data_IF_822883046343
#
_entry.id   IF_822883046343
#
_cell.length_a   1.000
_cell.length_b   1.000
_cell.length_c   1.000
_cell.angle_alpha   90.00
_cell.angle_beta   90.00
_cell.angle_gamma   90.00
#
_symmetry.space_group_name_H-M   'P 1'
#
loop_
_entity.id
_entity.type
_entity.pdbx_description
1 polymer ?
#
# COMPACT_ATOMS: atom_id res chain seq x y z
N UNK A 1 13.72 -11.47 -46.82
CA UNK A 1 12.33 -12.23 -46.82
C UNK A 1 12.05 -12.27 -44.98
N UNK A 2 10.82 -11.55 -45.15
CA UNK A 2 10.18 -11.47 -43.53
C UNK A 2 9.83 -12.68 -43.74
N UNK A 3 10.41 -13.41 -42.28
CA UNK A 3 10.23 -15.00 -41.68
C UNK A 3 9.07 -14.46 -41.09
N UNK A 4 7.73 -14.62 -41.32
CA UNK A 4 6.77 -14.86 -40.00
C UNK A 4 6.55 -15.42 -38.84
N UNK A 5 6.45 -14.87 -37.97
CA UNK A 5 6.59 -15.15 -36.45
C UNK A 5 5.45 -16.09 -36.55
N UNK A 6 5.93 -17.44 -35.87
CA UNK A 6 4.78 -18.21 -35.24
C UNK A 6 3.74 -17.79 -34.11
N UNK A 7 2.70 -18.41 -34.21
CA UNK A 7 1.84 -17.93 -33.78
C UNK A 7 1.88 -19.02 -32.25
N UNK A 8 1.87 -18.57 -31.52
CA UNK A 8 2.38 -19.45 -29.91
C UNK A 8 0.81 -19.97 -29.73
N UNK A 9 0.60 -21.29 -28.96
CA UNK A 9 -0.45 -21.87 -28.78
C UNK A 9 -0.38 -21.91 -27.67
N UNK A 10 -1.72 -20.47 -26.54
CA UNK A 10 -1.72 -19.96 -25.67
C UNK A 10 -2.36 -21.16 -24.99
N UNK A 11 -1.61 -21.43 -23.61
CA UNK A 11 -2.39 -22.57 -22.59
C UNK A 11 -3.73 -22.24 -22.03
N UNK A 12 -4.79 -23.15 -21.56
CA UNK A 12 -6.05 -22.90 -20.83
C UNK A 12 -5.54 -22.50 -19.31
N UNK A 13 -4.62 -23.12 -19.34
CA UNK A 13 -4.73 -22.85 -17.27
C UNK A 13 -4.02 -21.93 -17.39
N UNK A 14 -3.51 -21.27 -16.17
CA UNK A 14 -3.24 -20.27 -15.75
C UNK A 14 -1.41 -20.40 -15.01
N UNK A 15 -1.88 -21.58 -14.68
CA UNK A 15 -0.30 -22.31 -13.72
C UNK A 15 0.89 -23.04 -15.28
N UNK A 16 -0.24 -23.26 -16.00
CA UNK A 16 0.86 -23.49 -17.12
C UNK A 16 1.35 -21.86 -18.18
N UNK A 17 0.20 -21.47 -18.20
CA UNK A 17 0.90 -19.48 -18.96
C UNK A 17 2.09 -19.55 -17.99
N UNK A 18 2.04 -19.34 -16.45
CA UNK A 18 2.97 -19.23 -16.00
C UNK A 18 4.76 -19.78 -16.21
N UNK A 19 4.40 -21.44 -16.26
CA UNK A 19 5.65 -22.06 -16.29
C UNK A 19 6.06 -21.49 -17.86
N UNK A 20 5.40 -21.35 -18.74
CA UNK A 20 6.07 -21.16 -19.75
C UNK A 20 6.52 -19.63 -20.07
N UNK A 21 6.22 -18.80 -18.98
CA UNK A 21 6.71 -17.31 -19.19
C UNK A 21 8.30 -17.51 -18.38
N UNK A 22 7.91 -18.10 -17.22
CA UNK A 22 9.20 -18.57 -16.66
C UNK A 22 10.05 -18.93 -17.36
N UNK A 23 10.22 -20.21 -18.46
CA UNK A 23 10.82 -20.66 -18.92
C UNK A 23 11.36 -19.68 -20.30
N UNK A 24 10.54 -18.93 -21.28
CA UNK A 24 10.79 -18.41 -22.04
C UNK A 24 11.68 -17.20 -21.27
N UNK A 25 11.48 -16.31 -20.07
CA UNK A 25 12.58 -15.68 -19.68
C UNK A 25 13.64 -15.95 -19.26
N UNK A 26 13.84 -17.46 -19.34
CA UNK A 26 14.92 -18.11 -19.01
C UNK A 26 15.91 -18.18 -20.23
N UNK A 27 14.82 -18.42 -21.38
CA UNK A 27 15.58 -18.55 -22.78
C UNK A 27 15.87 -17.39 -23.50
N UNK A 28 14.91 -16.39 -23.14
CA UNK A 28 15.58 -15.00 -23.57
C UNK A 28 17.03 -14.54 -23.14
N UNK A 29 17.09 -14.84 -21.73
CA UNK A 29 18.81 -14.74 -21.25
C UNK A 29 19.85 -15.11 -21.80
N UNK A 30 19.85 -16.37 -22.30
CA UNK A 30 20.43 -17.42 -22.59
C UNK A 30 20.60 -17.29 -24.29
N UNK A 31 19.71 -16.44 -24.84
CA UNK A 31 19.66 -16.74 -26.22
C UNK A 31 20.88 -14.96 -26.79
N UNK A 32 21.37 -16.10 -28.00
CA UNK A 32 22.78 -15.11 -28.56
C UNK A 32 22.27 -14.26 -29.89
N UNK A 33 21.22 -14.61 -30.35
CA UNK A 33 20.59 -14.79 -31.96
C UNK A 33 18.97 -13.53 -31.38
N UNK A 34 19.49 -12.55 -32.38
CA UNK A 34 18.64 -11.66 -32.14
C UNK A 34 17.31 -11.91 -32.92
N UNK A 35 17.26 -12.87 -33.90
CA UNK A 35 16.04 -13.00 -34.41
C UNK A 35 15.40 -14.12 -33.30
N UNK A 36 15.93 -14.72 -32.78
CA UNK A 36 15.42 -15.79 -32.23
C UNK A 36 14.75 -15.30 -30.88
N UNK A 37 15.52 -14.51 -30.21
CA UNK A 37 15.37 -13.22 -29.26
C UNK A 37 13.69 -12.46 -29.42
N UNK A 38 14.10 -11.90 -30.36
CA UNK A 38 12.84 -11.39 -31.03
C UNK A 38 11.48 -12.18 -30.99
N UNK A 39 11.30 -13.62 -31.50
CA UNK A 39 10.81 -14.19 -31.41
C UNK A 39 10.14 -14.69 -29.88
N UNK A 40 11.33 -15.18 -29.54
CA UNK A 40 10.99 -15.15 -27.88
C UNK A 40 10.48 -13.64 -27.08
N UNK A 41 10.93 -12.74 -27.46
CA UNK A 41 10.15 -11.96 -26.70
C UNK A 41 8.58 -11.33 -26.95
N UNK A 42 8.45 -11.57 -28.27
CA UNK A 42 7.06 -11.75 -29.27
C UNK A 42 5.88 -12.60 -28.12
N UNK A 43 6.78 -13.86 -27.74
CA UNK A 43 6.25 -15.20 -26.97
C UNK A 43 5.41 -14.66 -25.60
N UNK A 44 6.64 -14.09 -25.36
CA UNK A 44 6.37 -13.30 -23.82
C UNK A 44 5.61 -12.60 -23.58
N UNK A 45 5.44 -11.66 -24.53
CA UNK A 45 4.21 -10.61 -24.50
C UNK A 45 2.73 -10.96 -24.84
N UNK A 46 2.79 -12.10 -25.56
CA UNK A 46 1.18 -12.63 -25.83
C UNK A 46 1.41 -13.51 -24.79
N UNK A 47 1.86 -14.13 -23.91
CA UNK A 47 1.46 -15.15 -22.62
C UNK A 47 1.14 -14.16 -21.70
N UNK A 48 2.54 -13.20 -21.29
CA UNK A 48 1.80 -11.77 -20.75
C UNK A 48 0.25 -11.37 -20.32
N UNK A 49 0.28 -11.44 -21.73
CA UNK A 49 -1.05 -10.57 -22.17
C UNK A 49 -2.35 -11.80 -21.57
N UNK A 50 -2.11 -12.49 -21.98
CA UNK A 50 -3.70 -14.19 -21.61
C UNK A 50 -3.13 -14.29 -20.24
N UNK A 51 -1.86 -14.04 -19.25
CA UNK A 51 -2.21 -14.34 -18.07
C UNK A 51 -3.17 -13.38 -17.42
N UNK A 52 -2.77 -11.84 -17.68
CA UNK A 52 -3.61 -10.92 -17.44
C UNK A 52 -4.75 -11.23 -17.70
N UNK A 53 -5.70 -11.52 -18.78
CA UNK A 53 -6.78 -11.99 -19.07
C UNK A 53 -7.42 -12.67 -18.47
N UNK A 54 -6.33 -14.17 -17.77
CA UNK A 54 -7.07 -15.21 -16.86
C UNK A 54 -7.12 -14.13 -15.63
N UNK A 55 -5.74 -13.65 -15.06
CA UNK A 55 -6.39 -12.67 -13.72
C UNK A 55 -7.81 -12.02 -13.99
N UNK A 56 -7.69 -11.21 -14.93
CA UNK A 56 -9.32 -10.34 -15.12
C UNK A 56 -10.15 -11.28 -15.08
N UNK A 57 -10.27 -12.80 -15.86
CA UNK A 57 -11.67 -13.02 -15.45
C UNK A 57 -11.59 -13.82 -14.38
N UNK A 58 -11.02 -14.14 -13.34
CA UNK A 58 -11.03 -14.50 -11.63
C UNK A 58 -11.51 -13.25 -11.43
N UNK A 59 -10.95 -12.32 -11.27
CA UNK A 59 -11.50 -11.09 -10.46
C UNK A 59 -13.04 -10.80 -11.08
N UNK A 60 -13.45 -11.09 -12.27
CA UNK A 60 -15.06 -10.83 -12.75
C UNK A 60 -15.75 -11.74 -12.05
N UNK A 61 -15.08 -12.96 -11.83
CA UNK A 61 -16.58 -13.83 -11.50
C UNK A 61 -16.62 -13.91 -9.69
N UNK A 62 -15.67 -13.27 -9.09
CA UNK A 62 -15.95 -12.40 -7.74
C UNK A 62 -16.95 -11.45 -8.03
N UNK A 63 -16.37 -10.24 -8.59
CA UNK A 63 -17.57 -9.21 -9.19
C UNK A 63 -19.09 -9.76 -9.45
N UNK A 64 -18.93 -11.01 -9.69
CA UNK A 64 -20.47 -11.60 -10.33
C UNK A 64 -21.15 -12.69 -9.24
N UNK A 65 -20.44 -12.80 -8.02
CA UNK A 65 -20.74 -13.47 -7.07
C UNK A 65 -21.40 -12.26 -5.88
N UNK A 66 -20.97 -11.01 -6.16
CA UNK A 66 -21.47 -10.15 -5.53
C UNK A 66 -22.55 -9.78 -5.97
N UNK A 67 -23.33 -9.71 -7.08
CA UNK A 67 -24.43 -9.84 -7.92
C UNK A 67 -24.70 -8.91 -8.46
N UNK A 68 -23.40 -8.10 -9.04
CA UNK A 68 -23.54 -7.14 -10.40
C UNK A 68 -23.93 -7.35 -11.91
N UNK A 69 -24.28 -6.99 -12.10
CA UNK A 69 -25.19 -6.88 -13.74
C UNK A 69 -24.06 -6.95 -14.63
N UNK A 70 -24.38 -7.25 -15.93
CA UNK A 70 -23.51 -7.28 -17.20
C UNK A 70 -23.43 -6.43 -17.67
N UNK A 71 -24.15 -4.89 -17.42
CA UNK A 71 -23.48 -3.66 -18.09
C UNK A 71 -21.88 -3.07 -16.71
N UNK A 72 -22.40 -3.27 -15.84
CA UNK A 72 -21.76 -3.19 -14.47
C UNK A 72 -20.32 -4.23 -14.86
N UNK A 73 -20.42 -4.67 -15.06
CA UNK A 73 -18.69 -6.21 -14.94
C UNK A 73 -18.34 -5.59 -16.31
N UNK A 74 -18.94 -5.22 -17.51
CA UNK A 74 -18.25 -4.59 -18.43
C UNK A 74 -17.76 -3.64 -18.06
N UNK A 75 -17.72 -2.50 -17.38
CA UNK A 75 -17.50 -1.55 -17.47
C UNK A 75 -15.64 -1.74 -16.29
N UNK A 76 -16.35 -2.77 -15.47
CA UNK A 76 -15.41 -3.32 -14.36
C UNK A 76 -13.85 -4.12 -15.02
N UNK A 77 -14.49 -4.80 -16.42
CA UNK A 77 -13.77 -5.07 -17.57
C UNK A 77 -12.50 -4.31 -18.18
N UNK A 78 -13.17 -3.35 -18.98
CA UNK A 78 -12.27 -2.37 -19.38
C UNK A 78 -11.64 -1.48 -18.19
N UNK A 79 -11.89 -1.58 -16.80
CA UNK A 79 -11.54 -0.97 -15.93
C UNK A 79 -10.19 -1.83 -15.57
N UNK A 80 -9.77 -3.04 -15.27
CA UNK A 80 -9.22 -3.68 -15.07
C UNK A 80 -7.83 -3.94 -16.25
N UNK A 81 -8.58 -4.28 -17.43
CA UNK A 81 -7.31 -4.30 -18.81
C UNK A 81 -6.55 -3.00 -18.84
N UNK A 82 -6.96 -1.31 -18.35
CA UNK A 82 -6.40 -0.52 -18.21
C UNK A 82 -5.60 -0.34 -16.84
N UNK A 83 -5.74 -1.57 -15.94
CA UNK A 83 -4.96 -1.65 -15.36
C UNK A 83 -5.87 -0.29 -13.66
N UNK A 84 -6.68 0.10 -14.07
CA UNK A 84 -8.02 0.83 -13.10
C UNK A 84 -8.58 -0.02 -12.47
N UNK A 85 -9.14 0.05 -11.31
CA UNK A 85 -9.90 -0.91 -10.43
C UNK A 85 -11.73 0.23 -10.60
N UNK A 86 -12.50 0.11 -10.79
CA UNK A 86 -13.86 0.67 -11.39
C UNK A 86 -14.59 -0.01 -10.14
N UNK A 87 -15.11 0.71 -9.43
CA UNK A 87 -16.71 1.70 -9.77
C UNK A 87 -16.73 3.04 -8.43
N UNK A 88 -17.35 3.81 -9.63
CA UNK A 88 -17.40 5.01 -8.75
C UNK A 88 -18.44 5.19 -8.90
N UNK A 89 -19.14 5.77 -7.59
CA UNK A 89 -20.56 6.47 -7.07
C UNK A 89 -21.08 5.77 -6.40
N UNK A 90 -21.57 4.94 -5.26
CA UNK A 90 -22.92 5.38 -3.99
C UNK A 90 -23.06 6.53 -3.43
N UNK A 91 -23.81 7.19 -4.42
CA UNK A 91 -24.55 8.50 -3.36
C UNK A 91 -25.37 9.23 -4.24
N UNK A 92 -26.53 9.12 -5.01
CA UNK A 92 -27.31 9.68 -5.87
C UNK A 92 -28.97 9.01 -5.67
N UNK A 93 -29.71 8.84 -4.19
CA UNK A 93 -31.18 8.86 -3.99
C UNK A 93 -31.56 9.45 -2.34
N UNK A 94 -31.58 10.54 -2.11
CA UNK A 94 -32.23 11.11 -0.95
C UNK A 94 -31.97 12.07 -0.45
N UNK A 95 -32.01 13.54 -0.92
CA UNK A 95 -32.66 14.77 0.05
C UNK A 95 -33.20 15.68 -1.25
N UNK A 96 -34.22 15.83 -1.55
CA UNK A 96 -35.25 17.43 -2.04
C UNK A 96 -34.58 18.11 -1.49
N UNK A 97 -34.49 19.31 -2.59
CA UNK A 97 -34.88 20.76 -2.73
C UNK A 97 -33.66 21.61 -1.71
N UNK A 98 -32.65 22.29 -3.08
CA UNK A 98 -32.79 23.45 -2.35
C UNK A 98 -32.94 24.53 -3.98
N UNK A 99 -33.09 25.65 -4.60
CA UNK A 99 -32.76 26.65 -5.01
C UNK A 99 -31.59 27.28 -5.82
N UNK A 100 -31.63 27.19 -7.32
CA UNK A 100 -31.12 28.48 -7.96
C UNK A 100 -29.95 28.58 -7.66
N UNK A 101 -28.86 27.79 -8.23
CA UNK A 101 -27.43 28.08 -8.62
C UNK A 101 -26.70 27.71 -9.76
N UNK A 102 -25.95 28.94 -10.52
CA UNK A 102 -25.27 29.17 -11.65
C UNK A 102 -24.43 27.84 -12.08
N UNK A 103 -25.12 27.09 -13.40
CA UNK A 103 -24.28 25.75 -13.37
C UNK A 103 -23.54 26.20 -14.53
N UNK A 104 -23.47 27.40 -15.10
CA UNK A 104 -22.41 27.84 -16.17
C UNK A 104 -21.29 28.22 -15.27
N UNK A 105 -21.29 28.99 -14.68
CA UNK A 105 -20.60 29.01 -13.52
C UNK A 105 -19.32 28.34 -12.66
N UNK A 106 -20.31 27.08 -12.11
CA UNK A 106 -19.28 25.65 -11.96
C UNK A 106 -18.76 25.26 -12.67
N UNK A 107 -19.40 24.88 -14.00
CA UNK A 107 -18.84 24.03 -15.41
C UNK A 107 -17.08 25.22 -16.19
N UNK A 108 -17.42 26.31 -15.84
CA UNK A 108 -15.95 27.32 -15.78
C UNK A 108 -15.11 27.27 -14.39
N UNK A 109 -15.52 27.25 -13.45
CA UNK A 109 -14.28 26.80 -12.18
C UNK A 109 -13.89 25.44 -11.91
N UNK A 110 -15.01 24.37 -12.85
CA UNK A 110 -14.46 22.81 -12.93
C UNK A 110 -13.09 22.86 -14.02
N UNK A 111 -12.84 23.27 -14.93
CA UNK A 111 -11.81 23.76 -16.62
C UNK A 111 -10.94 24.51 -15.99
N UNK A 112 -11.15 25.48 -15.06
CA UNK A 112 -10.19 26.19 -15.03
C UNK A 112 -8.74 26.57 -14.32
N UNK A 113 -9.18 25.32 -13.15
CA UNK A 113 -7.76 24.59 -12.62
C UNK A 113 -7.82 23.31 -11.93
N UNK A 114 -8.05 22.39 -12.27
CA UNK A 114 -7.62 21.26 -11.62
C UNK A 114 -6.00 21.42 -10.84
N UNK A 115 -6.04 21.82 -9.87
CA UNK A 115 -4.71 21.71 -9.68
C UNK A 115 -4.60 20.31 -8.82
N UNK A 116 -3.23 18.81 -9.37
CA UNK A 116 -3.32 18.04 -9.42
C UNK A 116 -3.40 18.22 -7.74
N UNK A 117 -4.33 17.21 -7.62
CA UNK A 117 -4.25 16.57 -5.84
C UNK A 117 -2.51 16.36 -4.85
N UNK A 118 -2.42 16.96 -4.11
CA UNK A 118 -1.54 16.48 -3.26
C UNK A 118 -2.07 14.96 -2.59
N UNK A 119 -1.06 14.27 -2.78
CA UNK A 119 -1.28 12.90 -2.65
C UNK A 119 -0.52 11.95 -1.47
N UNK A 120 -1.03 11.76 -0.44
CA UNK A 120 -0.43 11.81 1.05
C UNK A 120 -0.45 9.53 0.77
N UNK A 121 0.41 9.22 0.36
CA UNK A 121 0.97 7.53 0.33
C UNK A 121 1.43 7.28 1.79
N UNK A 122 0.68 6.23 2.12
CA UNK A 122 0.40 5.79 3.87
C UNK A 122 1.14 4.20 3.75
N UNK A 123 2.06 3.72 4.35
CA UNK A 123 2.57 2.73 4.71
C UNK A 123 2.00 1.70 5.75
N UNK A 124 1.73 0.28 5.64
CA UNK A 124 1.16 -0.05 6.44
C UNK A 124 1.98 -1.13 7.47
N UNK A 125 3.45 -1.51 7.22
CA UNK A 125 3.55 -2.23 8.41
C UNK A 125 4.34 -1.54 9.11
N UNK A 126 4.13 -1.18 10.69
CA UNK A 126 5.01 -0.30 11.45
C UNK A 126 4.79 1.09 11.37
N UNK A 127 3.53 1.33 9.98
CA UNK A 127 3.12 2.68 10.13
C UNK A 127 1.22 2.75 10.21
N UNK A 128 0.87 1.88 9.93
CA UNK A 128 -0.54 1.80 10.38
C UNK A 128 -1.01 0.58 11.07
N UNK A 129 0.03 -0.40 10.81
CA UNK A 129 -0.57 -1.45 11.75
C UNK A 129 1.45 -1.49 12.90
N UNK A 130 1.15 -2.34 13.30
CA UNK A 130 2.25 -2.69 14.81
C UNK A 130 3.07 -3.45 13.85
N UNK A 131 4.23 -3.28 13.27
CA UNK A 131 5.24 -4.35 12.85
C UNK A 131 5.73 -5.02 14.20
N UNK A 132 5.56 -6.47 14.59
CA UNK A 132 6.22 -7.18 15.62
C UNK A 132 7.88 -7.75 14.97
N UNK A 133 8.92 -7.44 15.58
CA UNK A 133 9.70 -8.19 14.85
C UNK A 133 9.39 -9.28 15.24
N UNK A 134 9.86 -10.55 14.03
CA UNK A 134 9.56 -11.66 13.94
C UNK A 134 11.64 -12.40 13.75
N UNK A 135 11.22 -13.67 14.78
CA UNK A 135 12.56 -14.36 15.02
C UNK A 135 13.01 -15.36 13.81
N UNK A 136 12.17 -16.10 13.34
CA UNK A 136 12.05 -16.10 11.96
C UNK A 136 11.00 -15.47 10.51
N UNK A 137 11.80 -15.60 9.71
CA UNK A 137 11.23 -15.00 8.13
C UNK A 137 9.80 -15.75 7.84
N UNK A 138 10.12 -17.12 8.40
CA UNK A 138 8.84 -18.16 7.89
C UNK A 138 7.75 -17.83 9.06
N UNK A 139 7.68 -17.03 9.65
CA UNK A 139 6.42 -16.37 10.58
C UNK A 139 6.20 -15.30 9.41
N UNK A 140 6.47 -14.25 8.81
CA UNK A 140 5.48 -13.76 7.84
C UNK A 140 4.74 -14.57 6.78
N UNK A 141 5.26 -15.83 6.34
CA UNK A 141 4.52 -16.46 5.46
C UNK A 141 3.30 -17.54 6.21
N UNK A 142 3.00 -17.59 7.24
CA UNK A 142 2.12 -17.63 7.97
C UNK A 142 0.76 -17.13 7.90
N UNK A 143 -0.45 -17.73 6.83
CA UNK A 143 -1.68 -17.68 7.51
C UNK A 143 -2.45 -17.06 8.69
N UNK A 144 -3.24 -15.52 8.67
CA UNK A 144 -3.16 -14.81 9.56
C UNK A 144 -2.17 -14.25 10.20
N UNK A 145 -0.62 -14.07 9.16
CA UNK A 145 0.03 -12.99 10.13
C UNK A 145 -0.56 -11.54 9.53
N UNK A 146 -0.48 -11.06 8.36
CA UNK A 146 -0.64 -9.60 8.16
C UNK A 146 -2.11 -9.56 8.59
N UNK A 147 -3.08 -10.50 8.67
CA UNK A 147 -4.45 -10.15 9.27
C UNK A 147 -4.76 -9.68 10.59
N UNK A 148 -3.77 -10.20 11.52
CA UNK A 148 -4.20 -10.02 12.92
C UNK A 148 -3.64 -9.04 13.40
N UNK A 149 -2.45 -8.22 12.52
CA UNK A 149 -1.76 -7.47 13.16
C UNK A 149 -2.33 -5.84 13.70
N UNK A 150 -1.65 -5.77 15.34
CA UNK A 150 -2.90 -4.58 15.76
C UNK A 150 -2.61 -3.61 15.09
N UNK A 151 -3.58 -2.53 15.13
CA UNK A 151 -3.49 -1.32 14.46
C UNK A 151 -3.40 -0.04 15.48
N UNK A 152 -1.94 0.62 14.96
CA UNK A 152 -1.22 1.92 15.37
C UNK A 152 -2.62 3.28 15.63
N UNK A 153 -3.65 2.69 16.23
CA UNK A 153 -4.93 3.43 16.42
C UNK A 153 -5.12 4.89 16.10
N UNK A 154 -3.83 5.52 17.00
CA UNK A 154 -3.66 7.08 16.68
C UNK A 154 -3.75 7.36 15.36
N UNK A 155 -2.32 6.36 14.29
CA UNK A 155 -2.46 7.02 13.03
C UNK A 155 -3.55 6.72 12.49
N UNK A 156 -4.21 5.42 12.66
CA UNK A 156 -5.58 5.03 11.66
C UNK A 156 -6.82 5.93 11.67
N UNK A 157 -7.01 6.28 13.14
CA UNK A 157 -7.66 7.64 13.11
C UNK A 157 -7.59 9.23 12.96
N UNK A 158 -6.21 9.34 12.87
CA UNK A 158 -5.50 10.35 12.24
C UNK A 158 -6.24 10.72 10.78
N UNK A 159 -5.40 9.49 10.03
CA UNK A 159 -6.06 9.11 8.87
C UNK A 159 -7.17 9.00 8.08
N UNK A 160 -8.27 8.31 9.25
CA UNK A 160 -9.99 8.47 8.60
C UNK A 160 -10.16 9.76 9.18
N UNK A 161 -9.90 10.87 9.70
CA UNK A 161 -9.95 12.20 10.13
C UNK A 161 -9.76 13.15 8.81
N UNK A 162 -8.42 12.97 8.04
CA UNK A 162 -7.86 13.85 7.11
C UNK A 162 -9.02 12.85 5.76
N UNK A 163 -9.29 12.18 5.36
CA UNK A 163 -9.86 11.38 4.12
C UNK A 163 -11.32 12.30 4.63
N UNK A 164 -12.00 12.21 5.44
CA UNK A 164 -12.70 12.83 6.07
C UNK A 164 -13.30 14.55 5.76
N UNK A 165 -12.09 14.63 6.28
CA UNK A 165 -12.25 16.19 6.62
C UNK A 165 -11.44 17.40 5.47
N UNK A 166 -10.73 16.27 4.72
CA UNK A 166 -9.75 17.14 3.39
C UNK A 166 -9.78 16.28 2.37
N UNK A 167 -10.89 16.20 1.57
CA UNK A 167 -11.24 15.73 0.42
C UNK A 167 -10.11 16.14 -0.85
N UNK A 168 -9.74 16.83 -1.12
CA UNK A 168 -9.05 17.48 -1.90
C UNK A 168 -6.90 16.55 -1.70
N UNK A 169 -6.89 16.13 -0.36
CA UNK A 169 -6.05 15.05 -0.19
C UNK A 169 -6.31 13.69 -0.58
N UNK A 170 -5.47 13.21 -1.75
CA UNK A 170 -5.78 11.49 -2.06
C UNK A 170 -4.99 10.60 -1.37
N UNK A 171 -5.54 10.44 -0.25
CA UNK A 171 -4.92 9.18 0.86
C UNK A 171 -4.46 7.46 -0.17
N UNK A 172 -3.75 7.40 -0.41
CA UNK A 172 -3.38 6.42 -0.92
C UNK A 172 -2.52 5.15 0.19
N UNK A 173 -3.10 3.86 0.49
CA UNK A 173 -1.79 3.06 0.49
C UNK A 173 -0.54 2.73 -0.19
N UNK A 174 0.39 2.33 0.22
CA UNK A 174 1.54 2.13 -0.20
C UNK A 174 2.51 0.99 0.60
N UNK A 175 2.20 0.25 0.33
CA UNK A 175 2.88 -1.53 1.31
C UNK A 175 3.34 -2.38 0.48
N UNK A 176 4.98 -2.57 1.12
CA UNK A 176 5.48 -3.55 0.54
C UNK A 176 4.79 -5.39 0.51
N UNK A 177 4.68 -6.36 -0.48
CA UNK A 177 3.76 -7.45 0.07
C UNK A 177 4.91 -8.59 -0.35
N UNK A 178 5.18 -9.60 0.49
CA UNK A 178 5.66 -10.83 -0.15
C UNK A 178 5.02 -11.84 -1.33
N UNK A 179 5.57 -11.53 -2.20
CA UNK A 179 4.92 -11.37 -3.80
C UNK A 179 4.78 -13.23 -3.69
N UNK A 180 5.55 -13.96 -2.98
CA UNK A 180 5.30 -15.31 -3.02
C UNK A 180 4.66 -16.51 -1.87
N UNK A 181 4.39 -15.58 -0.86
CA UNK A 181 3.63 -15.58 -0.22
C UNK A 181 1.80 -15.82 -0.59
N UNK A 182 1.38 -16.74 -0.41
CA UNK A 182 -0.23 -17.25 -1.17
C UNK A 182 -1.56 -16.03 0.11
N UNK A 183 -0.96 -15.53 1.03
CA UNK A 183 -1.52 -15.06 2.00
C UNK A 183 -1.64 -13.32 2.10
N UNK A 184 -0.13 -13.12 2.04
CA UNK A 184 -0.03 -11.94 2.41
C UNK A 184 -0.49 -10.66 1.62
N UNK A 185 -0.64 -10.43 0.74
CA UNK A 185 -1.52 -9.30 -0.50
C UNK A 185 -3.23 -9.51 -0.26
N UNK A 186 -4.07 -10.47 0.42
CA UNK A 186 -5.49 -10.63 0.41
C UNK A 186 -5.43 -10.44 2.10
N UNK A 187 -4.73 -10.74 2.61
CA UNK A 187 -4.68 -10.40 4.61
C UNK A 187 -4.40 -8.86 4.64
N UNK A 188 -3.46 -8.31 3.63
CA UNK A 188 -3.56 -7.07 3.58
C UNK A 188 -4.67 -5.84 3.19
N UNK A 189 -5.35 -6.78 1.97
CA UNK A 189 -6.32 -5.96 2.05
C UNK A 189 -7.77 -5.95 2.96
N UNK A 190 -8.04 -7.26 3.72
CA UNK A 190 -8.97 -7.83 4.35
C UNK A 190 -8.46 -6.72 5.54
N UNK A 191 -7.23 -6.45 6.21
CA UNK A 191 -6.52 -5.74 7.42
C UNK A 191 -7.14 -4.45 6.92
N UNK A 192 -7.23 -3.89 6.10
CA UNK A 192 -7.62 -2.43 5.59
C UNK A 192 -8.85 -2.67 5.33
N UNK A 193 -9.97 -3.58 4.74
CA UNK A 193 -11.30 -3.81 5.40
C UNK A 193 -12.05 -3.63 6.62
N UNK A 194 -11.27 -3.98 7.48
CA UNK A 194 -11.34 -3.95 8.92
C UNK A 194 -11.13 -2.54 9.22
N UNK A 195 -9.95 -1.87 8.98
CA UNK A 195 -9.89 -0.74 9.77
C UNK A 195 -9.64 0.33 9.19
N UNK A 196 -9.38 0.58 7.85
CA UNK A 196 -9.95 1.39 7.08
C UNK A 196 -10.41 1.21 5.91
N UNK A 197 -11.62 1.23 5.97
CA UNK A 197 -12.35 1.11 5.05
C UNK A 197 -12.73 1.79 3.99
N UNK A 198 -12.19 3.61 4.26
CA UNK A 198 -12.48 4.73 3.47
C UNK A 198 -11.52 4.71 2.25
N UNK A 199 -10.60 3.55 2.53
CA UNK A 199 -10.12 3.89 1.71
C UNK A 199 -9.69 2.37 0.58
N UNK A 200 -10.59 2.84 -0.64
CA UNK A 200 -11.34 1.79 -2.01
C UNK A 200 -9.66 1.13 -2.45
N UNK A 201 -9.97 -0.05 -3.02
CA UNK A 201 -9.09 -0.86 -4.02
C UNK A 201 -7.94 -0.02 -5.01
N UNK A 202 -9.08 1.30 -5.56
CA UNK A 202 -7.42 1.92 -6.66
C UNK A 202 -6.74 2.61 -6.08
N UNK A 203 -7.17 3.23 -5.00
CA UNK A 203 -5.76 3.50 -3.80
C UNK A 203 -4.95 3.02 -2.76
N UNK A 204 -5.46 1.33 -3.30
CA UNK A 204 -4.02 0.86 -2.62
C UNK A 204 -3.08 0.20 -3.61
N UNK A 205 -1.96 0.10 -3.18
CA UNK A 205 -0.62 -0.14 -4.08
C UNK A 205 0.39 -1.04 -3.11
N UNK A 206 0.40 -2.31 -3.86
CA UNK A 206 1.36 -3.15 -3.59
C UNK A 206 2.49 -3.93 -3.92
N UNK A 207 3.30 -3.13 -4.23
CA UNK A 207 4.96 -3.07 -4.66
C UNK A 207 5.04 -4.67 -4.00
N UNK A 208 5.87 -5.72 -5.14
CA UNK A 208 6.45 -6.93 -4.52
C UNK A 208 7.56 -6.66 -3.72
N UNK A 209 8.06 -7.30 -2.25
CA UNK A 209 9.20 -6.62 -1.64
C UNK A 209 10.59 -6.78 -2.11
N UNK A 210 11.10 -5.70 -2.11
CA UNK A 210 12.61 -5.37 -2.67
C UNK A 210 12.46 -4.82 -4.24
N UNK A 211 11.32 -4.50 -4.54
CA UNK A 211 11.07 -3.67 -5.23
C UNK A 211 11.41 -2.30 -4.82
N UNK A 212 11.26 -0.74 -5.26
CA UNK A 212 11.08 0.36 -5.18
C UNK A 212 9.73 0.72 -5.46
N UNK A 213 9.45 1.64 -4.21
CA UNK A 213 8.12 1.85 -3.80
C UNK A 213 7.57 2.91 -5.33
N UNK A 214 8.49 3.34 -5.72
CA UNK A 214 7.96 4.63 -6.65
C UNK A 214 7.53 4.28 -8.25
N UNK A 215 8.50 3.09 -8.07
CA UNK A 215 7.85 2.57 -9.89
C UNK A 215 6.78 1.54 -9.79
N UNK A 216 5.96 1.81 -8.81
CA UNK A 216 4.43 1.21 -9.09
C UNK A 216 3.79 2.07 -8.62
N UNK A 217 4.03 3.86 -8.86
CA UNK A 217 2.90 4.75 -8.87
C UNK A 217 2.87 5.11 -9.90
N UNK A 218 1.45 5.26 -10.65
CA UNK A 218 1.07 5.89 -12.32
C UNK A 218 1.48 7.59 -12.12
N UNK A 219 2.13 7.55 -13.47
CA UNK A 219 2.58 9.11 -13.60
C UNK A 219 3.59 9.48 -12.56
N UNK A 220 4.14 8.31 -12.14
CA UNK A 220 5.53 8.77 -11.23
C UNK A 220 5.23 9.86 -9.43
N UNK A 221 6.25 9.86 -9.64
CA UNK A 221 6.12 10.86 -8.25
C UNK A 221 6.65 12.13 -8.24
N UNK A 222 5.92 13.06 -7.74
CA UNK A 222 6.34 14.35 -7.59
C UNK A 222 6.45 15.02 -6.38
N UNK A 223 6.82 16.67 -6.34
CA UNK A 223 6.45 17.06 -5.48
C UNK A 223 5.47 17.86 -4.81
N UNK A 224 4.53 17.08 -4.62
CA UNK A 224 3.27 16.93 -4.31
C UNK A 224 2.45 15.76 -3.43
N UNK A 225 3.66 15.04 -3.55
CA UNK A 225 3.70 13.63 -3.08
C UNK A 225 4.38 13.53 -1.95
N UNK A 226 3.68 12.72 -0.73
CA UNK A 226 4.08 13.05 0.71
C UNK A 226 4.25 11.00 0.99
N UNK A 227 5.10 10.75 1.47
CA UNK A 227 4.82 9.32 2.34
C UNK A 227 5.19 9.32 3.33
N UNK A 228 4.09 9.00 4.39
CA UNK A 228 3.85 8.29 5.65
C UNK A 228 4.89 6.78 5.82
N UNK A 229 5.92 6.73 6.31
CA UNK A 229 6.53 5.18 6.57
C UNK A 229 7.55 5.33 7.67
N UNK A 230 7.40 4.59 7.99
CA UNK A 230 8.26 4.16 8.93
C UNK A 230 10.20 4.06 8.75
N UNK A 231 9.80 3.46 7.60
CA UNK A 231 11.43 2.76 7.23
C UNK A 231 12.18 3.98 6.54
N UNK A 232 13.36 3.97 6.92
CA UNK A 232 14.59 5.08 6.81
C UNK A 232 14.92 5.26 5.31
N UNK A 233 14.69 3.78 4.73
CA UNK A 233 15.22 3.89 3.37
C UNK A 233 14.33 3.94 2.13
N UNK A 234 13.13 3.65 2.28
CA UNK A 234 11.66 3.74 1.63
C UNK A 234 11.92 5.74 1.10
N UNK A 235 12.08 6.13 2.45
CA UNK A 235 11.98 7.86 2.93
C UNK A 235 13.26 8.30 2.10
N UNK A 236 14.13 8.42 2.01
CA UNK A 236 15.84 8.30 1.04
C UNK A 236 15.10 7.93 -0.10
N UNK A 237 14.63 6.90 -0.84
CA UNK A 237 13.97 6.56 -1.93
C UNK A 237 12.81 7.75 -2.81
N UNK A 238 12.41 8.03 -2.04
CA UNK A 238 11.27 8.90 -1.87
C UNK A 238 11.63 10.32 -2.24
N UNK A 239 12.72 10.97 -1.66
CA UNK A 239 13.06 12.31 -1.82
C UNK A 239 14.34 12.10 -2.32
N UNK A 240 14.56 13.29 -3.38
CA UNK A 240 13.34 14.29 -3.98
C UNK A 240 12.97 13.73 -5.57
N UNK A 241 11.98 14.06 -6.37
CA UNK A 241 11.23 15.30 -5.65
C UNK A 241 9.93 15.69 -4.48
N UNK A 242 9.93 13.90 -4.31
CA UNK A 242 8.91 13.89 -3.33
C UNK A 242 8.87 14.13 -1.75
N UNK A 243 8.58 14.27 -1.13
CA UNK A 243 8.43 14.31 0.42
C UNK A 243 8.37 13.19 1.07
N UNK A 244 9.45 13.16 2.17
CA UNK A 244 9.30 11.60 3.32
C UNK A 244 8.91 12.23 4.10
N UNK A 245 8.08 11.65 5.40
CA UNK A 245 7.33 12.29 6.62
C UNK A 245 7.83 10.79 7.78
N UNK A 246 8.69 10.38 8.39
CA UNK A 246 9.17 9.42 8.75
C UNK A 246 8.49 9.05 10.26
N UNK A 247 7.37 8.27 10.68
CA UNK A 247 6.49 7.75 11.37
C UNK A 247 7.76 6.95 12.58
N UNK A 248 7.80 7.65 13.59
CA UNK A 248 8.23 7.10 15.15
C UNK A 248 7.68 6.27 15.95
N UNK A 249 7.72 4.67 15.48
CA UNK A 249 7.13 3.86 15.79
C UNK A 249 7.39 3.38 17.39
N UNK A 250 8.52 3.74 18.11
CA UNK A 250 9.25 3.44 19.41
C UNK A 250 10.22 2.38 19.00
N UNK A 251 9.79 1.07 18.20
CA UNK A 251 11.29 0.73 17.93
C UNK A 251 12.51 1.31 16.67
N UNK A 252 11.24 1.96 15.93
CA UNK A 252 13.06 2.94 14.81
C UNK A 252 13.62 3.74 15.12
N UNK A 253 14.28 4.73 14.34
CA UNK A 253 15.40 5.67 14.14
C UNK A 253 16.10 5.70 15.25
N UNK A 254 16.71 4.23 15.68
CA UNK A 254 17.59 4.33 17.28
C UNK A 254 19.25 5.02 16.62
N UNK A 255 19.66 5.31 15.72
CA UNK A 255 21.07 5.84 15.42
C UNK A 255 20.49 7.33 14.00
N UNK A 256 19.45 8.12 14.88
CA UNK A 256 19.20 9.49 14.10
C UNK A 256 19.42 9.29 12.96
N UNK A 257 19.48 9.06 11.57
CA UNK A 257 19.71 8.94 10.63
C UNK A 257 18.82 9.21 10.14
N UNK A 258 17.37 10.07 10.39
CA UNK A 258 16.80 10.88 9.31
C UNK A 258 16.71 12.42 10.15
N UNK A 259 17.34 13.21 9.16
CA UNK A 259 16.95 14.30 9.70
C UNK A 259 15.84 15.19 9.21
N UNK A 260 14.80 14.43 8.68
CA UNK A 260 13.66 15.52 7.79
C UNK A 260 11.97 15.40 8.79
N UNK A 261 11.40 15.32 8.27
CA UNK A 261 10.02 15.34 8.81
C UNK A 261 10.05 14.13 9.52
N UNK A 262 9.64 14.26 11.13
CA UNK A 262 9.35 13.23 11.80
C UNK A 262 8.43 13.45 12.44
N UNK A 263 7.16 12.08 12.62
CA UNK A 263 5.93 12.50 13.86
C UNK A 263 6.05 10.85 14.48
N UNK A 264 5.50 11.31 15.99
CA UNK A 264 5.40 9.94 16.98
C UNK A 264 3.94 9.44 16.44
N UNK A 265 3.83 8.39 16.83
CA UNK A 265 2.93 7.69 16.28
C UNK A 265 2.19 7.33 17.63
N UNK A 266 2.23 7.88 18.68
CA UNK A 266 1.73 8.13 19.90
C UNK A 266 0.70 9.41 20.31
N UNK A 267 1.12 10.11 19.30
CA UNK A 267 0.32 11.84 19.33
C UNK A 267 -1.15 11.76 19.53
N UNK A 268 -1.82 12.05 19.95
CA UNK A 268 -3.24 12.12 20.08
C UNK A 268 -3.64 12.41 17.98
N UNK A 269 -4.86 11.59 17.72
CA UNK A 269 -5.15 11.39 16.52
C UNK A 269 -5.43 13.07 15.74
N UNK A 270 -5.79 14.03 15.98
CA UNK A 270 -6.45 14.76 15.65
C UNK A 270 -5.38 15.89 15.48
N UNK A 271 -4.12 15.49 16.78
CA UNK A 271 -2.51 16.41 16.76
C UNK A 271 -1.77 15.93 15.22
N UNK A 272 -1.84 14.49 15.15
CA UNK A 272 -1.09 14.04 14.25
C UNK A 272 -1.78 14.32 12.77
N UNK A 273 -2.94 14.20 12.58
CA UNK A 273 -3.95 14.74 10.96
C UNK A 273 -3.02 16.50 11.04
N UNK A 274 -3.53 16.91 12.09
CA UNK A 274 -2.71 18.58 11.71
C UNK A 274 -1.50 18.73 11.81
N UNK A 275 -0.66 17.80 12.12
CA UNK A 275 0.85 18.00 11.71
C UNK A 275 1.29 17.57 10.25
N UNK A 276 0.17 16.34 9.88
CA UNK A 276 0.41 16.02 8.84
C UNK A 276 -0.06 16.82 7.61
N UNK A 277 -0.91 17.59 7.54
CA UNK A 277 -1.62 18.95 6.94
C UNK A 277 -0.56 20.01 7.15
N UNK A 278 -0.05 20.37 8.29
CA UNK A 278 0.60 21.08 7.91
C UNK A 278 1.83 21.14 7.29
N UNK A 279 2.46 20.05 7.04
CA UNK A 279 4.10 19.41 6.38
C UNK A 279 2.77 19.43 4.89
N UNK A 280 2.03 19.05 4.88
CA UNK A 280 1.16 19.20 3.18
C UNK A 280 1.08 20.20 2.56
N UNK A 281 0.58 21.37 3.39
CA UNK A 281 -0.05 23.22 2.89
C UNK A 281 0.82 23.89 3.52
N UNK A 282 1.70 23.79 4.47
CA UNK A 282 2.31 25.24 5.37
C UNK A 282 4.10 25.32 5.22
N UNK A 283 4.52 23.57 4.50
CA UNK A 283 6.02 23.12 4.19
C UNK A 283 6.06 23.56 5.34
N UNK A 284 5.82 22.96 6.60
CA UNK A 284 6.07 23.02 8.21
C UNK A 284 7.15 22.03 8.44
N UNK A 285 8.70 21.98 9.07
CA UNK A 285 9.50 20.77 9.00
C UNK A 285 9.03 20.71 10.31
N UNK A 286 8.31 19.46 10.64
CA UNK A 286 8.10 19.04 12.06
C UNK A 286 9.45 17.69 12.47
N UNK A 287 9.68 17.75 13.51
CA UNK A 287 11.37 17.23 13.88
C UNK A 287 11.09 16.30 15.61
N UNK A 288 9.60 15.70 15.84
CA UNK A 288 9.59 15.10 17.23
C UNK A 288 10.80 14.09 17.19
N UNK A 289 11.14 14.41 18.54
CA UNK A 289 11.89 13.13 19.75
C UNK A 289 11.12 11.82 19.71
N UNK A 290 11.97 10.77 20.04
CA UNK A 290 10.89 9.70 19.58
C UNK A 290 10.66 9.54 21.41
N UNK A 291 9.73 8.83 21.35
CA UNK A 291 8.56 8.19 22.65
C UNK A 291 9.85 7.95 23.69
N UNK A 292 9.40 8.80 24.54
CA UNK A 292 10.62 8.72 25.80
C UNK A 292 10.02 7.19 26.42
N UNK A 293 8.93 6.44 26.25
CA UNK A 293 8.58 5.20 26.83
C UNK A 293 7.57 4.48 26.18
N UNK A 294 8.02 3.56 25.13
CA UNK A 294 7.56 2.61 25.54
C UNK A 294 8.85 1.61 26.77
N UNK A 295 9.14 1.89 28.21
CA UNK A 295 9.56 0.92 28.91
C UNK A 295 9.03 -0.25 28.68
N UNK A 296 9.51 -1.18 28.42
CA UNK A 296 9.42 -2.77 28.65
C UNK A 296 8.86 -3.30 29.43
N UNK A 297 7.27 -3.50 28.83
CA UNK A 297 6.24 -4.09 29.84
C UNK A 297 6.47 -5.66 30.20
N UNK A 298 7.61 -5.72 29.36
CA UNK A 298 7.65 -7.35 29.28
C UNK A 298 8.84 -7.80 30.05
N UNK A 299 9.45 -7.12 30.79
CA UNK A 299 10.37 -7.64 31.60
C UNK A 299 10.37 -7.08 33.12
N UNK A 300 9.48 -6.44 34.32
CA UNK A 300 8.91 -6.77 34.88
C UNK A 300 8.44 -8.42 35.93
N UNK A 301 10.06 -8.89 35.84
CA UNK A 301 10.15 -10.23 36.66
C UNK A 301 9.68 -9.24 38.10
N UNK A 302 9.01 -10.00 39.12
CA UNK A 302 9.05 -9.59 40.27
C UNK A 302 10.22 -9.91 40.28
N UNK A 303 10.62 -9.00 41.33
CA UNK A 303 12.04 -9.12 42.19
C UNK A 303 11.78 -9.94 43.08
N UNK A 304 12.30 -11.40 42.90
CA UNK A 304 12.39 -12.38 44.21
C UNK A 304 12.44 -12.06 45.51
N UNK A 305 10.95 -12.32 46.36
CA UNK A 305 11.25 -12.08 47.69
C UNK A 305 12.52 -12.46 48.49
N UNK A 306 13.26 -11.26 48.92
CA UNK A 306 14.54 -11.81 49.65
C UNK A 306 13.51 -12.31 50.81
N UNK A 307 14.10 -13.92 50.81
CA UNK A 307 13.32 -14.86 52.19
C UNK A 307 15.22 -14.52 52.87
N UNK A 308 15.50 -13.31 53.91
CA UNK A 308 16.73 -13.50 54.34
C UNK A 308 16.09 -13.81 55.90
N UNK A 309 15.96 -15.19 55.86
CA UNK A 309 16.20 -16.03 57.41
C UNK A 309 16.53 -17.41 57.39
N UNK A 310 18.10 -17.11 57.34
CA UNK A 310 18.78 -18.43 57.53
C UNK A 310 19.18 -18.17 58.88
N UNK A 311 18.60 -18.39 60.22
CA UNK A 311 19.65 -18.38 61.58
C UNK A 311 20.36 -19.91 61.89
N UNK A 312 21.66 -19.26 61.44
CA UNK A 312 22.52 -20.38 62.22
C UNK A 312 22.26 -20.53 63.71
N UNK A 313 21.86 -21.46 64.52
CA UNK A 313 22.11 -21.47 66.01
C UNK A 313 21.57 -23.16 65.57
N UNK A 314 22.65 -24.35 65.51
CA UNK A 314 22.77 -24.93 66.36
C UNK A 314 23.99 -25.51 66.78
N UNK A 315 24.43 -25.79 68.02
CA UNK A 315 25.50 -26.53 68.64
C UNK A 315 25.38 -27.68 68.82
#
# INVERSE_FOLDING_TARGET
>A
MSKSIPKIQIPESKEKIMRQINALETMIKEDTNDYDRHVHETALNDLQKALKQSQIRESLEGYKQLGFDGEKLREIEIGLEKGIDVPKKIDIENDHQTDDCDWEQDLKRGESHMAKKQRLFIDMDGTLAVFTPVDELETLYEQGYFLNLEPIDNVVQAVKGIIRNYPEIEVNILSAYLSDSPWALAEKNAWLDKYLPEVDFAHRIFPPCGCDKKDYIPGGITERDFLLDDYTHNLRLWQPPARGIKLLNGINHTRGSWENDRLRCDKEPAKLATNILGIIWNDEMIRDEKPNELKQRIWDEPEPEHDGEWDQDFI
#
